data_IF_931705076471
#
_entry.id   IF_931705076471
#
_cell.length_a   1.000
_cell.length_b   1.000
_cell.length_c   1.000
_cell.angle_alpha   90.00
_cell.angle_beta   90.00
_cell.angle_gamma   90.00
#
_symmetry.space_group_name_H-M   'P 1'
#
loop_
_entity.id
_entity.type
_entity.pdbx_description
1 polymer ?
#
# COMPACT_ATOMS: atom_id res chain seq x y z
N UNK A 1 34.72 -15.47 -6.34
CA UNK A 1 33.01 -15.00 -6.02
C UNK A 1 33.02 -13.94 -6.79
N UNK A 2 32.28 -13.57 -7.71
CA UNK A 2 31.99 -12.47 -8.58
C UNK A 2 31.28 -11.61 -8.29
N UNK A 3 31.28 -10.03 -8.46
CA UNK A 3 30.70 -9.07 -7.82
C UNK A 3 29.14 -8.74 -8.67
N UNK A 4 27.99 -9.72 -8.32
CA UNK A 4 27.09 -9.42 -8.86
C UNK A 4 26.32 -8.14 -8.35
N UNK A 5 26.74 -7.40 -7.89
CA UNK A 5 26.00 -6.11 -6.97
C UNK A 5 26.40 -4.85 -8.29
N UNK A 6 27.01 -5.28 -9.35
CA UNK A 6 26.86 -4.59 -10.57
C UNK A 6 25.46 -4.28 -11.60
N UNK A 7 25.16 -5.46 -11.44
CA UNK A 7 23.60 -5.75 -12.46
C UNK A 7 22.48 -4.86 -11.13
N UNK A 8 22.86 -4.85 -10.26
CA UNK A 8 21.66 -4.55 -9.28
C UNK A 8 21.55 -2.91 -9.46
N UNK A 9 23.09 -2.29 -9.67
CA UNK A 9 23.09 -0.84 -9.02
C UNK A 9 22.84 -0.48 -10.49
N UNK A 10 23.13 -1.00 -11.64
CA UNK A 10 22.32 0.03 -12.99
C UNK A 10 20.63 -0.24 -12.80
N UNK A 11 20.46 -1.20 -12.83
CA UNK A 11 18.26 -1.61 -12.65
C UNK A 11 17.97 -0.28 -11.27
N UNK A 12 18.56 0.07 -10.91
CA UNK A 12 18.12 1.00 -9.30
C UNK A 12 18.06 2.39 -9.98
N UNK A 13 19.62 2.57 -10.78
CA UNK A 13 19.84 4.22 -11.39
C UNK A 13 19.30 4.66 -12.08
N UNK A 14 17.81 3.65 -13.06
CA UNK A 14 17.31 4.34 -14.09
C UNK A 14 15.51 4.17 -13.16
N UNK A 15 15.30 3.92 -12.32
CA UNK A 15 14.02 3.95 -11.40
C UNK A 15 13.96 5.52 -11.30
N UNK A 16 14.91 6.43 -10.89
CA UNK A 16 14.54 7.76 -10.59
C UNK A 16 13.97 9.04 -11.70
N UNK A 17 13.83 7.97 -13.04
CA UNK A 17 12.86 8.61 -14.45
C UNK A 17 11.31 8.69 -14.79
N UNK A 18 11.03 7.03 -13.68
CA UNK A 18 9.52 6.85 -13.76
C UNK A 18 8.65 7.69 -13.31
N UNK A 19 8.10 8.23 -13.92
CA UNK A 19 6.77 9.53 -13.27
C UNK A 19 6.03 8.35 -12.82
N UNK A 20 5.10 9.17 -11.81
CA UNK A 20 4.51 8.73 -10.36
C UNK A 20 3.22 8.26 -11.24
N UNK A 21 2.14 7.13 -11.30
CA UNK A 21 1.39 6.80 -11.93
C UNK A 21 0.02 7.78 -11.43
N UNK A 22 -0.65 8.28 -12.38
CA UNK A 22 -1.80 9.41 -11.75
C UNK A 22 -2.71 8.79 -10.39
N UNK A 23 -3.36 7.51 -10.38
CA UNK A 23 -3.48 6.81 -9.13
C UNK A 23 -2.57 6.79 -8.16
N UNK A 24 -1.50 6.70 -7.93
CA UNK A 24 -0.73 6.81 -6.62
C UNK A 24 -0.65 8.42 -6.52
N UNK A 25 -0.98 9.72 -7.12
CA UNK A 25 -0.16 11.08 -7.54
C UNK A 25 -1.97 11.86 -6.47
N UNK A 26 -2.82 10.84 -7.11
CA UNK A 26 -4.17 11.01 -6.59
C UNK A 26 -4.13 11.02 -5.17
N UNK A 27 -4.47 9.35 -4.85
CA UNK A 27 -4.01 8.89 -4.01
C UNK A 27 -3.74 9.52 -2.43
N UNK A 28 -2.32 10.16 -2.31
CA UNK A 28 -1.37 10.49 -2.07
C UNK A 28 -2.30 12.16 -1.34
N UNK A 29 -2.33 12.71 -2.53
CA UNK A 29 -2.83 14.42 -2.39
C UNK A 29 -4.31 13.69 -1.69
N UNK A 30 -5.31 12.99 -1.37
CA UNK A 30 -6.54 12.55 -1.14
C UNK A 30 -6.33 12.37 0.45
N UNK A 31 -4.92 12.05 0.55
CA UNK A 31 -4.75 11.17 1.88
C UNK A 31 -4.18 12.58 2.92
N UNK A 32 -3.59 13.45 1.84
CA UNK A 32 -3.13 14.29 2.47
C UNK A 32 -3.94 15.57 2.67
N UNK A 33 -5.16 16.00 2.09
CA UNK A 33 -6.22 17.02 1.84
C UNK A 33 -7.36 16.44 3.20
N UNK A 34 -7.04 15.63 4.07
CA UNK A 34 -8.15 15.30 5.03
C UNK A 34 -8.28 16.38 5.94
N UNK A 35 -8.66 17.25 5.53
CA UNK A 35 -9.07 18.63 7.10
C UNK A 35 -9.88 18.31 8.06
N UNK A 36 -9.16 18.46 9.03
CA UNK A 36 -9.68 18.06 10.70
C UNK A 36 -9.84 20.03 11.00
N UNK A 37 -10.84 19.92 11.55
CA UNK A 37 -10.49 21.42 12.34
C UNK A 37 -8.87 21.57 13.41
N UNK A 38 -8.36 21.21 12.98
CA UNK A 38 -6.88 21.75 13.43
C UNK A 38 -6.09 22.63 12.19
N UNK A 39 -5.36 23.50 12.67
CA UNK A 39 -4.24 24.38 12.11
C UNK A 39 -3.02 23.48 11.62
N UNK A 40 -2.54 23.59 10.88
CA UNK A 40 -1.41 23.34 10.40
C UNK A 40 -0.16 23.37 11.14
N UNK A 41 -0.16 24.30 11.75
CA UNK A 41 1.39 24.57 13.15
C UNK A 41 1.11 23.71 14.06
N UNK A 42 -1.04 23.40 14.37
CA UNK A 42 -1.29 22.77 15.68
C UNK A 42 -0.30 21.28 15.52
N UNK A 43 -0.97 20.88 13.93
CA UNK A 43 -0.75 19.04 13.24
C UNK A 43 0.97 19.15 13.39
N UNK A 44 1.80 20.15 12.75
CA UNK A 44 2.93 19.85 13.24
C UNK A 44 3.59 19.32 14.19
N UNK A 45 3.07 20.12 15.14
CA UNK A 45 3.56 19.89 16.11
C UNK A 45 3.24 18.59 16.96
N UNK A 46 1.86 18.51 17.04
CA UNK A 46 1.57 17.02 17.32
C UNK A 46 1.80 15.98 16.96
N UNK A 47 2.32 15.68 15.51
CA UNK A 47 2.97 15.07 14.64
C UNK A 47 4.42 14.85 14.69
N UNK A 48 5.06 15.86 15.46
CA UNK A 48 6.16 16.09 15.47
C UNK A 48 6.76 16.20 14.10
N UNK A 49 6.56 17.07 13.26
CA UNK A 49 7.31 17.51 12.28
C UNK A 49 7.23 18.75 11.68
N UNK A 50 8.00 19.22 10.63
CA UNK A 50 7.48 20.67 10.41
C UNK A 50 6.22 21.19 9.76
N UNK A 51 6.53 22.45 9.95
CA UNK A 51 4.75 23.01 9.18
C UNK A 51 5.80 22.97 7.59
N UNK A 52 6.80 22.96 7.01
CA UNK A 52 7.10 22.78 5.67
C UNK A 52 6.69 20.98 5.31
N UNK A 53 6.87 20.33 5.80
CA UNK A 53 6.46 18.87 5.54
C UNK A 53 4.88 18.67 5.57
N UNK A 54 3.99 19.41 6.89
CA UNK A 54 2.67 19.54 6.63
C UNK A 54 2.14 20.28 5.21
N UNK A 55 2.82 20.92 4.60
CA UNK A 55 2.29 21.73 3.40
C UNK A 55 2.55 20.75 2.57
N UNK A 56 3.87 19.94 2.51
CA UNK A 56 3.83 19.30 1.32
C UNK A 56 3.11 17.99 1.16
N UNK A 57 3.06 17.50 2.71
CA UNK A 57 1.71 16.32 2.73
C UNK A 57 0.35 16.86 1.83
N UNK A 58 0.19 17.74 2.67
CA UNK A 58 -1.69 18.22 2.19
C UNK A 58 -1.39 18.85 0.91
N UNK A 59 -0.17 19.24 0.01
CA UNK A 59 -0.10 19.50 -1.56
C UNK A 59 0.56 17.91 -2.29
N UNK A 60 0.33 16.68 -1.95
CA UNK A 60 0.09 15.65 -2.11
C UNK A 60 1.62 15.51 -2.35
N UNK A 61 2.62 15.96 -2.19
CA UNK A 61 4.61 16.01 -2.12
C UNK A 61 4.71 14.26 -1.98
N UNK A 62 4.55 13.38 -3.18
CA UNK A 62 4.75 11.83 -2.95
C UNK A 62 6.18 11.13 -2.04
N UNK A 63 7.03 12.80 -1.97
CA UNK A 63 8.49 12.40 -1.38
C UNK A 63 8.39 12.37 -0.07
N UNK A 64 7.33 13.23 0.67
CA UNK A 64 7.06 13.19 2.02
C UNK A 64 6.73 11.43 2.73
N UNK A 65 7.88 11.22 3.40
CA UNK A 65 7.75 10.03 3.92
C UNK A 65 6.57 9.37 4.48
N UNK A 66 6.03 8.07 4.03
CA UNK A 66 4.81 7.61 4.50
C UNK A 66 4.94 7.39 5.98
N UNK A 67 5.50 7.72 6.68
CA UNK A 67 5.68 7.71 8.29
C UNK A 67 4.61 8.76 8.86
N UNK A 68 5.13 9.98 8.09
CA UNK A 68 4.40 11.52 8.40
C UNK A 68 2.92 11.00 8.05
N UNK A 69 2.02 10.51 7.31
CA UNK A 69 1.37 10.30 7.14
C UNK A 69 0.09 9.55 8.40
N UNK A 70 1.00 7.88 8.60
CA UNK A 70 0.70 7.33 9.70
C UNK A 70 0.46 8.29 11.09
N UNK A 71 1.39 8.74 11.00
CA UNK A 71 1.18 10.03 12.55
C UNK A 71 0.35 11.44 12.31
N UNK A 72 -0.21 11.79 10.66
CA UNK A 72 -1.46 12.17 10.69
C UNK A 72 -2.76 11.07 11.33
N UNK A 73 -3.04 9.67 11.07
CA UNK A 73 -3.64 9.15 11.01
C UNK A 73 -3.67 8.83 12.59
N UNK A 74 -2.90 8.79 13.61
CA UNK A 74 -2.56 8.83 14.47
C UNK A 74 -3.33 9.70 15.75
N UNK A 75 -3.04 10.94 14.60
CA UNK A 75 -3.54 12.03 16.11
C UNK A 75 -4.45 12.22 15.75
N UNK A 76 -5.10 11.88 14.76
CA UNK A 76 -6.57 11.86 14.66
C UNK A 76 -7.78 10.42 15.14
N UNK A 77 -6.63 9.49 15.39
CA UNK A 77 -7.53 8.39 16.19
C UNK A 77 -7.99 7.11 15.46
N UNK A 78 -7.20 7.63 14.23
CA UNK A 78 -7.66 6.63 12.83
C UNK A 78 -6.63 5.69 12.82
N UNK A 79 -5.61 5.25 13.28
CA UNK A 79 -4.61 4.53 13.21
C UNK A 79 -4.91 2.87 12.46
N UNK A 80 -6.18 2.78 12.82
CA UNK A 80 -6.66 1.12 12.84
C UNK A 80 -6.84 1.41 11.13
N UNK A 81 -6.88 2.57 10.38
CA UNK A 81 -7.45 2.56 9.36
C UNK A 81 -6.08 2.42 8.46
N UNK A 82 -5.21 2.56 8.80
CA UNK A 82 -3.84 2.10 8.33
C UNK A 82 -3.49 0.80 8.16
N UNK A 83 -3.96 0.30 9.63
CA UNK A 83 -3.77 -1.15 9.79
C UNK A 83 -4.32 -1.69 8.91
N UNK A 84 -5.82 -1.77 8.14
CA UNK A 84 -6.70 -2.57 7.81
C UNK A 84 -6.16 -2.28 6.47
N UNK A 85 -5.63 -1.49 6.07
CA UNK A 85 -5.11 -1.24 4.84
C UNK A 85 -4.83 -2.24 3.55
N UNK A 86 -4.47 -3.27 3.87
CA UNK A 86 -4.47 -4.86 3.07
C UNK A 86 -5.21 -5.72 4.01
N UNK A 87 -6.11 -5.80 4.19
CA UNK A 87 -7.23 -6.57 5.18
C UNK A 87 -8.03 -7.33 3.93
N UNK A 88 -7.56 -8.66 3.90
CA UNK A 88 -7.97 -9.83 3.14
C UNK A 88 -9.93 -9.60 2.23
N UNK A 89 -10.63 -8.96 3.34
CA UNK A 89 -12.01 -8.90 3.04
C UNK A 89 -12.37 -7.84 2.29
N UNK A 90 -11.34 -7.51 1.79
CA UNK A 90 -11.78 -5.63 0.91
C UNK A 90 -10.26 -5.76 -0.03
N UNK A 91 -9.59 -7.24 -0.16
CA UNK A 91 -8.57 -7.30 -1.45
C UNK A 91 -9.18 -7.60 -2.85
N UNK A 92 -9.82 -7.42 -3.37
CA UNK A 92 -11.12 -7.45 -4.58
C UNK A 92 -10.32 -8.51 -5.59
N UNK A 93 -8.69 -8.01 -5.79
CA UNK A 93 -7.44 -8.40 -6.53
C UNK A 93 -7.44 -9.64 -6.13
N UNK A 94 -6.71 -9.82 -4.77
CA UNK A 94 -6.22 -10.85 -3.81
C UNK A 94 -7.21 -11.94 -3.84
N UNK A 95 -8.72 -11.31 -3.78
CA UNK A 95 -9.79 -12.41 -3.99
C UNK A 95 -10.19 -13.28 -5.75
N UNK A 96 -9.91 -12.63 -6.33
CA UNK A 96 -9.79 -12.78 -7.72
C UNK A 96 -8.91 -13.83 -8.00
N UNK A 97 -7.77 -13.40 -7.77
CA UNK A 97 -6.42 -14.28 -8.11
C UNK A 97 -6.72 -15.62 -6.86
N UNK A 98 -7.22 -16.01 -6.26
CA UNK A 98 -7.94 -17.15 -5.23
C UNK A 98 -8.85 -17.53 -6.13
N UNK A 99 -9.51 -17.12 -6.63
CA UNK A 99 -10.47 -17.91 -7.31
C UNK A 99 -10.16 -18.33 -8.76
N UNK A 100 -8.81 -17.91 -9.48
CA UNK A 100 -8.65 -18.14 -10.63
C UNK A 100 -7.65 -19.33 -10.05
N UNK A 101 -6.91 -19.38 -9.26
CA UNK A 101 -6.13 -20.70 -8.79
C UNK A 101 -7.26 -22.00 -8.35
N UNK A 102 -8.83 -21.97 -7.94
CA UNK A 102 -9.35 -22.54 -7.56
C UNK A 102 -9.10 -23.84 -8.23
N UNK A 103 -9.33 -25.49 -8.18
CA UNK A 103 -9.17 -25.84 -9.29
C UNK A 103 -10.61 -26.16 -9.94
N UNK A 104 -10.63 -25.83 -11.20
CA UNK A 104 -11.59 -25.39 -12.59
C UNK A 104 -12.64 -27.17 -12.37
N UNK A 105 -11.64 -28.27 -11.96
CA UNK A 105 -12.69 -29.07 -11.83
C UNK A 105 -12.04 -29.87 -10.52
N UNK A 106 -13.28 -30.19 -9.70
CA UNK A 106 -12.74 -31.43 -8.39
C UNK A 106 -12.84 -32.49 -9.37
N UNK A 107 -11.84 -33.77 -9.43
CA UNK A 107 -11.96 -35.01 -9.73
C UNK A 107 -12.32 -35.35 -8.81
N UNK A 108 -13.76 -35.50 -9.79
CA UNK A 108 -14.09 -36.97 -9.07
C UNK A 108 -13.34 -37.92 -8.54
N UNK A 109 -13.75 -38.34 -6.82
CA UNK A 109 -12.93 -39.70 -6.77
C UNK A 109 -13.99 -40.54 -7.55
N UNK A 110 -12.83 -41.49 -8.58
CA UNK A 110 -13.38 -42.87 -9.38
C UNK A 110 -13.50 -43.43 -7.83
N UNK A 111 -14.79 -44.47 -7.97
CA UNK A 111 -15.23 -45.31 -7.34
C UNK A 111 -14.93 -46.25 -8.22
N UNK A 112 -13.82 -46.75 -7.59
CA UNK A 112 -13.41 -48.00 -7.36
C UNK A 112 -14.59 -48.85 -7.99
N UNK A 113 -15.04 -49.91 -9.06
CA UNK A 113 -15.65 -50.62 -8.59
C UNK A 113 -15.27 -51.92 -8.16
N UNK A 114 -15.03 -51.91 -6.53
CA UNK A 114 -15.38 -53.07 -5.97
C UNK A 114 -15.58 -54.53 -6.57
N UNK A 115 -15.07 -55.19 -7.10
CA UNK A 115 -15.47 -55.89 -8.11
C UNK A 115 -15.93 -56.75 -7.22
N UNK A 116 -16.91 -58.07 -7.84
CA UNK A 116 -17.43 -58.97 -7.24
C UNK A 116 -16.60 -60.62 -6.76
N UNK A 117 -16.66 -60.83 -5.69
CA UNK A 117 -16.63 -62.36 -5.53
C UNK A 117 -17.81 -62.36 -4.02
#
# INVERSE_FOLDING_TARGET
>A
MGNDYLGFKLLWEHLDGFPIPLPVARAIRKLGGRRRHISQASLAERMGASLSTVRRMEKGDVRVPIHFFARVLHVFGEIKALERLLDTPNDEIGLMLMDEQLPKRIPSKRETPSGAL
#
